data_IF_475617412919
#
_entry.id   IF_475617412919
#
_cell.length_a   1.000
_cell.length_b   1.000
_cell.length_c   1.000
_cell.angle_alpha   90.00
_cell.angle_beta   90.00
_cell.angle_gamma   90.00
#
_symmetry.space_group_name_H-M   'P 1'
#
loop_
_entity.id
_entity.type
_entity.pdbx_description
1 polymer ?
#
# COMPACT_ATOMS: atom_id res chain seq x y z
N UNK A 1 -23.21 -17.42 9.22
CA UNK A 1 -23.40 -16.61 10.27
C UNK A 1 -23.65 -14.88 9.21
N UNK A 2 -24.90 -14.22 9.63
CA UNK A 2 -24.67 -12.76 9.45
C UNK A 2 -24.18 -12.24 10.30
N UNK A 3 -23.30 -11.32 10.20
CA UNK A 3 -23.09 -9.92 10.79
C UNK A 3 -23.30 -9.05 10.03
N UNK A 4 -24.84 -7.90 10.99
CA UNK A 4 -25.07 -7.08 10.84
C UNK A 4 -24.06 -6.44 11.44
N UNK A 5 -23.34 -4.72 10.34
CA UNK A 5 -22.62 -3.71 11.33
C UNK A 5 -23.42 -2.75 11.20
N UNK A 6 -23.72 -1.92 12.58
CA UNK A 6 -24.20 -0.76 12.70
C UNK A 6 -23.20 0.47 12.84
N UNK A 7 -24.05 1.48 12.74
CA UNK A 7 -23.37 2.94 13.26
C UNK A 7 -21.80 3.25 12.26
N UNK A 8 -21.83 4.09 11.69
CA UNK A 8 -21.00 5.26 11.08
C UNK A 8 -21.21 6.33 12.31
N UNK A 9 -20.56 6.61 13.28
CA UNK A 9 -20.27 8.18 14.06
C UNK A 9 -19.32 8.82 13.55
N UNK A 10 -19.99 10.23 12.72
CA UNK A 10 -18.93 10.82 12.34
C UNK A 10 -17.85 11.21 12.69
N UNK A 11 -16.87 10.84 12.99
CA UNK A 11 -15.69 11.04 13.72
C UNK A 11 -14.79 12.76 12.99
N UNK A 12 -15.14 13.73 13.57
CA UNK A 12 -14.50 14.67 13.25
C UNK A 12 -13.00 14.53 13.22
N UNK A 13 -12.02 14.27 12.18
CA UNK A 13 -10.93 13.64 12.25
C UNK A 13 -10.12 15.59 12.24
N UNK A 14 -9.39 15.79 13.54
CA UNK A 14 -8.67 16.82 13.26
C UNK A 14 -7.21 16.28 11.81
N UNK A 15 -7.73 16.76 10.75
CA UNK A 15 -6.50 16.59 9.82
C UNK A 15 -5.30 17.91 9.67
N UNK A 16 -3.86 17.67 9.50
CA UNK A 16 -3.06 18.68 9.67
C UNK A 16 -2.77 19.80 8.73
N UNK A 17 -3.74 20.70 9.39
CA UNK A 17 -3.72 22.13 8.28
C UNK A 17 -2.85 21.73 7.76
N UNK A 18 -2.18 22.33 6.36
CA UNK A 18 -0.87 22.09 5.65
C UNK A 18 -0.40 23.48 6.67
N UNK A 19 0.98 23.13 6.59
CA UNK A 19 2.10 24.13 6.87
C UNK A 19 1.71 25.88 6.60
N UNK A 20 1.66 26.03 5.31
CA UNK A 20 1.12 27.08 4.66
C UNK A 20 0.62 28.47 5.86
N UNK A 21 1.44 29.23 5.85
CA UNK A 21 1.31 30.46 6.69
C UNK A 21 0.94 31.40 5.35
N UNK A 22 -0.11 32.59 6.45
CA UNK A 22 -0.64 33.63 5.75
C UNK A 22 0.46 34.34 5.04
N UNK A 23 1.74 34.60 5.53
CA UNK A 23 2.43 35.51 5.11
C UNK A 23 2.89 35.01 3.63
N UNK A 24 3.16 33.22 3.10
CA UNK A 24 3.64 32.87 2.56
C UNK A 24 2.47 33.07 0.95
N UNK A 25 1.26 32.32 1.48
CA UNK A 25 -0.30 33.06 1.13
C UNK A 25 -0.04 34.36 0.13
N UNK A 26 0.12 35.36 1.30
CA UNK A 26 0.45 36.86 0.75
C UNK A 26 1.37 37.53 -0.30
N UNK A 27 2.96 36.68 -0.08
CA UNK A 27 4.08 36.90 -0.46
C UNK A 27 3.82 36.19 -2.22
N UNK A 28 3.63 35.07 -2.41
CA UNK A 28 3.25 34.30 -3.36
C UNK A 28 1.85 35.05 -4.64
N UNK A 29 1.18 35.91 -3.54
CA UNK A 29 -0.09 36.43 -4.33
C UNK A 29 0.32 37.75 -4.85
N UNK A 30 1.86 38.07 -4.51
CA UNK A 30 2.55 40.06 -4.48
C UNK A 30 1.47 40.59 -3.97
N UNK A 31 0.95 40.56 -2.62
CA UNK A 31 -0.13 40.94 -1.94
C UNK A 31 0.77 41.58 -0.28
N UNK A 32 2.10 41.43 -0.11
CA UNK A 32 2.96 40.95 1.25
C UNK A 32 3.06 42.49 1.57
N UNK A 33 2.88 43.91 0.85
CA UNK A 33 1.94 44.84 1.41
C UNK A 33 0.67 45.35 2.06
N UNK A 34 0.13 44.07 2.20
CA UNK A 34 -1.43 44.05 3.41
C UNK A 34 -0.45 43.28 4.15
N UNK A 35 0.06 42.71 4.42
CA UNK A 35 0.75 41.54 5.22
C UNK A 35 0.29 42.33 6.86
N UNK A 36 1.06 44.17 6.96
CA UNK A 36 0.57 44.71 7.94
C UNK A 36 -0.70 45.23 8.50
N UNK A 37 -1.51 45.33 7.69
CA UNK A 37 -2.95 45.20 7.69
C UNK A 37 -3.84 43.56 8.51
N UNK A 38 -3.28 42.85 7.75
CA UNK A 38 -3.14 41.35 8.64
C UNK A 38 -3.03 41.40 9.72
N UNK A 39 -1.86 41.68 9.93
CA UNK A 39 -1.58 41.62 11.30
C UNK A 39 -2.04 42.78 11.98
N UNK A 40 -2.45 43.39 11.87
CA UNK A 40 -3.26 44.82 13.23
C UNK A 40 -4.53 44.01 13.17
N UNK A 41 -5.20 43.23 12.33
CA UNK A 41 -6.41 42.83 12.49
C UNK A 41 -6.42 41.03 12.78
N UNK A 42 -5.19 40.25 13.71
CA UNK A 42 -4.74 39.61 13.99
C UNK A 42 -5.98 38.22 13.00
N UNK A 43 -5.35 38.29 11.75
CA UNK A 43 -6.23 38.00 10.91
C UNK A 43 -5.55 36.27 11.16
N UNK A 44 -5.83 35.32 11.23
CA UNK A 44 -5.16 34.11 11.16
C UNK A 44 -5.24 33.27 9.79
N UNK A 45 -4.19 32.65 9.47
CA UNK A 45 -4.61 31.52 8.43
C UNK A 45 -5.78 30.82 8.13
N UNK A 46 -6.30 30.53 9.20
CA UNK A 46 -7.37 29.42 9.60
C UNK A 46 -8.50 29.96 9.60
N UNK A 47 -8.96 31.39 10.14
CA UNK A 47 -9.96 32.37 9.72
C UNK A 47 -9.79 32.56 8.31
N UNK A 48 -9.10 33.19 7.53
CA UNK A 48 -8.87 33.49 6.14
C UNK A 48 -9.97 32.38 5.39
N UNK A 49 -8.61 31.35 5.07
CA UNK A 49 -9.34 29.65 4.53
C UNK A 49 -10.85 29.18 4.94
N UNK A 50 -10.89 29.49 6.17
CA UNK A 50 -12.42 29.10 6.41
C UNK A 50 -13.56 30.11 5.91
N UNK A 51 -13.42 31.56 5.92
CA UNK A 51 -14.36 32.40 5.35
C UNK A 51 -14.32 32.20 3.82
N UNK A 52 -12.93 31.71 3.26
CA UNK A 52 -13.05 31.89 1.76
C UNK A 52 -13.43 30.43 1.09
N UNK A 53 -13.50 29.31 2.16
CA UNK A 53 -14.54 28.14 1.89
C UNK A 53 -16.22 28.26 2.24
N UNK A 54 -16.49 29.01 2.63
CA UNK A 54 -17.67 29.52 2.82
C UNK A 54 -18.23 30.80 1.86
N UNK A 55 -17.23 31.48 1.20
CA UNK A 55 -17.94 32.73 0.45
C UNK A 55 -19.36 32.17 -0.33
N UNK A 56 -19.87 31.06 -0.37
CA UNK A 56 -21.09 31.26 -1.48
C UNK A 56 -22.15 31.21 -0.08
N UNK A 57 -21.82 30.66 0.91
CA UNK A 57 -22.44 30.28 2.11
C UNK A 57 -22.88 31.29 2.89
N UNK A 58 -22.02 32.24 3.20
CA UNK A 58 -21.89 33.14 4.12
C UNK A 58 -20.56 34.50 3.01
N UNK A 59 -20.69 34.89 2.29
CA UNK A 59 -20.69 36.20 1.60
C UNK A 59 -20.50 37.36 2.75
N UNK A 60 -21.11 37.80 3.16
CA UNK A 60 -20.90 38.68 4.32
C UNK A 60 -19.92 38.85 5.15
N UNK A 61 -18.83 37.50 5.89
CA UNK A 61 -18.22 37.11 6.54
C UNK A 61 -16.07 37.63 5.57
N UNK A 62 -16.60 36.74 4.25
CA UNK A 62 -15.09 37.10 3.34
C UNK A 62 -15.38 38.90 3.05
N UNK A 63 -16.41 39.17 2.79
CA UNK A 63 -16.57 40.61 2.18
C UNK A 63 -15.84 41.31 3.19
N UNK A 64 -16.33 41.22 4.96
CA UNK A 64 -16.00 42.26 5.96
C UNK A 64 -14.54 41.51 6.13
N UNK A 65 -13.92 41.07 5.74
CA UNK A 65 -12.04 40.68 5.77
C UNK A 65 -11.23 41.17 4.61
N UNK A 66 -11.91 41.14 3.38
CA UNK A 66 -11.52 41.88 2.59
C UNK A 66 -11.27 43.42 2.86
N UNK A 67 -12.44 44.00 3.23
CA UNK A 67 -12.48 45.26 3.47
C UNK A 67 -11.95 45.72 4.93
N UNK A 68 -11.51 44.60 5.50
CA UNK A 68 -10.21 44.97 6.88
C UNK A 68 -8.57 45.11 6.41
N UNK A 69 -9.09 44.37 5.74
CA UNK A 69 -7.45 43.83 4.74
C UNK A 69 -7.11 45.16 3.67
N UNK A 70 -8.06 46.14 3.28
CA UNK A 70 -8.31 47.19 1.95
C UNK A 70 -7.93 46.48 0.82
N UNK A 71 -8.10 45.54 1.08
CA UNK A 71 -8.15 44.61 -1.04
C UNK A 71 -9.18 45.56 -1.74
N UNK A 72 -8.27 45.85 -3.41
CA UNK A 72 -9.32 46.27 -4.44
C UNK A 72 -9.77 44.56 -5.65
N UNK A 73 -10.52 45.26 -5.81
CA UNK A 73 -11.03 44.04 -6.82
C UNK A 73 -9.85 43.21 -7.31
N UNK A 74 -8.80 43.69 -8.20
CA UNK A 74 -7.38 42.83 -8.56
C UNK A 74 -6.78 42.18 -7.76
N UNK A 75 -7.17 43.16 -6.28
CA UNK A 75 -5.71 42.42 -5.43
C UNK A 75 -6.86 40.71 -4.77
N UNK A 76 -8.30 41.09 -4.82
CA UNK A 76 -8.78 39.75 -4.16
C UNK A 76 -9.14 39.26 -5.64
N UNK A 77 -8.70 38.67 -6.18
CA UNK A 77 -8.84 37.84 -7.46
C UNK A 77 -7.55 36.99 -7.33
N UNK A 78 -6.60 38.19 -7.06
CA UNK A 78 -4.97 37.16 -6.79
C UNK A 78 -4.97 36.57 -5.66
N UNK A 79 -5.63 37.05 -4.55
CA UNK A 79 -5.61 36.52 -3.31
C UNK A 79 -6.49 34.84 -3.36
N UNK A 80 -7.83 34.91 -4.10
CA UNK A 80 -8.48 34.30 -4.12
C UNK A 80 -8.42 33.12 -4.80
N UNK A 81 -7.07 33.11 -5.98
CA UNK A 81 -6.51 32.13 -6.68
C UNK A 81 -5.61 31.12 -5.70
N UNK A 82 -4.68 32.00 -4.84
CA UNK A 82 -3.76 31.31 -3.99
C UNK A 82 -4.62 30.86 -3.09
N UNK A 83 -5.71 31.58 -2.13
CA UNK A 83 -6.47 30.03 -1.60
C UNK A 83 -6.97 29.35 -1.98
N UNK A 84 -7.22 29.29 -3.06
CA UNK A 84 -7.70 28.09 -3.97
C UNK A 84 -6.55 27.15 -3.80
N UNK A 85 -5.97 27.55 -4.79
CA UNK A 85 -4.16 26.51 -5.18
C UNK A 85 -3.87 25.93 -3.51
N UNK A 86 -3.86 26.96 -2.14
CA UNK A 86 -3.51 26.13 -0.81
C UNK A 86 -4.67 25.03 -0.19
N UNK A 87 -6.24 25.35 -0.60
CA UNK A 87 -7.53 24.47 -0.48
C UNK A 87 -7.21 23.09 -1.49
N UNK A 88 -6.85 23.54 -2.66
CA UNK A 88 -6.16 21.84 -3.54
C UNK A 88 -5.20 21.40 -2.96
N UNK A 89 -4.07 22.09 -1.94
CA UNK A 89 -3.07 21.49 -1.90
C UNK A 89 -3.35 20.40 -0.49
N UNK A 90 -4.00 21.06 0.35
CA UNK A 90 -4.97 20.78 1.89
C UNK A 90 -5.64 19.52 1.58
N UNK A 91 -6.42 19.64 0.63
CA UNK A 91 -7.31 18.40 0.38
C UNK A 91 -6.42 17.29 -0.60
N UNK A 92 -5.27 17.29 -0.99
CA UNK A 92 -4.54 16.63 -1.43
C UNK A 92 -3.56 16.17 -0.37
N UNK A 93 -3.04 16.97 0.30
CA UNK A 93 -2.56 16.29 1.84
C UNK A 93 -3.38 15.62 2.45
N UNK A 94 -4.76 15.86 2.55
CA UNK A 94 -5.73 14.96 3.27
C UNK A 94 -6.01 13.90 2.65
N UNK A 95 -6.29 13.62 1.67
CA UNK A 95 -6.66 12.56 0.93
C UNK A 95 -5.51 11.81 0.97
N UNK A 96 -4.30 12.10 1.07
CA UNK A 96 -2.71 11.18 0.96
C UNK A 96 -2.58 10.56 2.19
N UNK A 97 -3.10 11.34 3.58
CA UNK A 97 -2.94 11.31 4.68
C UNK A 97 -4.55 10.19 5.23
N UNK A 98 -5.39 9.87 4.64
CA UNK A 98 -5.92 9.21 4.71
C UNK A 98 -6.00 7.80 3.82
N UNK A 99 -5.53 7.58 2.49
CA UNK A 99 -4.89 6.88 1.88
C UNK A 99 -3.96 5.88 2.73
N UNK A 100 -3.29 6.84 3.23
CA UNK A 100 -1.97 6.51 4.52
C UNK A 100 -2.96 5.17 5.58
N UNK A 101 -3.20 5.81 6.11
CA UNK A 101 -4.69 5.54 7.38
C UNK A 101 -5.36 4.70 6.82
N UNK A 102 -5.37 4.52 5.64
CA UNK A 102 -6.04 3.25 5.20
C UNK A 102 -5.64 2.05 4.69
N UNK A 103 -4.20 1.94 4.69
CA UNK A 103 -2.78 1.34 4.71
C UNK A 103 -3.25 0.36 5.37
N UNK A 104 -3.64 -0.82 4.46
CA UNK A 104 -4.01 -2.36 4.79
C UNK A 104 -2.58 -3.27 4.38
N UNK A 105 -2.01 -4.26 5.08
CA UNK A 105 -1.18 -5.12 4.46
C UNK A 105 -1.57 -6.32 4.44
N UNK A 106 -1.41 -7.28 3.45
CA UNK A 106 -1.34 -8.59 4.01
C UNK A 106 0.16 -9.26 4.02
N UNK A 107 0.76 -9.90 4.91
CA UNK A 107 1.90 -10.38 5.19
C UNK A 107 1.81 -12.22 4.58
N UNK A 108 2.06 -12.39 3.42
CA UNK A 108 2.14 -13.89 3.31
C UNK A 108 3.34 -14.32 3.46
N UNK A 109 3.90 -15.35 4.44
CA UNK A 109 4.93 -15.94 5.09
C UNK A 109 4.90 -17.06 4.35
N UNK A 110 5.84 -17.87 3.54
CA UNK A 110 5.82 -19.35 3.14
C UNK A 110 7.14 -19.81 3.29
N UNK A 111 7.12 -21.05 3.47
CA UNK A 111 8.58 -22.09 3.37
C UNK A 111 8.17 -23.16 2.41
N UNK A 112 9.11 -22.31 1.15
CA UNK A 112 8.66 -23.32 -0.04
C UNK A 112 10.19 -23.82 -0.68
N UNK A 113 10.29 -25.47 -1.01
CA UNK A 113 11.17 -25.82 -1.52
C UNK A 113 10.97 -26.75 -2.95
N UNK A 114 11.59 -27.71 -3.66
CA UNK A 114 11.38 -28.40 -4.60
C UNK A 114 12.44 -29.69 -4.50
N UNK A 115 11.62 -30.50 -4.20
CA UNK A 115 12.09 -31.82 -4.02
C UNK A 115 12.08 -33.08 -5.20
N UNK A 116 12.16 -32.14 -6.76
CA UNK A 116 11.83 -32.92 -8.19
C UNK A 116 13.33 -33.55 -8.55
N UNK A 117 13.20 -34.08 -9.46
CA UNK A 117 14.60 -34.59 -9.91
C UNK A 117 15.62 -33.32 -11.13
N UNK A 118 14.73 -32.36 -11.53
CA UNK A 118 15.19 -32.00 -12.69
C UNK A 118 15.03 -30.20 -12.42
N UNK A 119 16.32 -29.94 -11.21
CA UNK A 119 16.69 -28.29 -10.98
C UNK A 119 17.18 -27.64 -11.52
N UNK A 120 17.04 -26.37 -12.14
CA UNK A 120 17.74 -25.90 -12.92
C UNK A 120 16.79 -25.73 -14.27
N UNK A 121 15.70 -26.83 -14.32
CA UNK A 121 15.16 -26.61 -15.37
C UNK A 121 13.54 -26.30 -14.95
N UNK A 122 12.73 -26.42 -14.19
CA UNK A 122 11.67 -26.36 -13.29
C UNK A 122 11.68 -25.19 -12.35
N UNK A 123 10.57 -24.57 -12.50
CA UNK A 123 10.67 -23.49 -11.32
C UNK A 123 9.68 -24.46 -10.00
N UNK A 124 9.95 -23.93 -9.25
CA UNK A 124 8.32 -24.05 -8.07
C UNK A 124 7.74 -22.78 -8.28
N UNK A 125 6.31 -22.71 -7.94
CA UNK A 125 5.92 -21.65 -7.78
C UNK A 125 4.77 -21.65 -7.26
N UNK A 126 4.92 -20.52 -6.04
CA UNK A 126 3.43 -19.90 -5.27
C UNK A 126 2.22 -19.03 -5.41
N UNK A 127 0.92 -19.57 -5.38
CA UNK A 127 0.25 -18.43 -6.48
C UNK A 127 -0.80 -17.78 -5.37
N UNK A 128 -0.95 -16.63 -5.47
CA UNK A 128 -1.18 -15.85 -4.51
C UNK A 128 -3.01 -15.30 -5.31
N UNK A 129 -3.89 -15.40 -5.07
CA UNK A 129 -5.04 -15.08 -5.39
C UNK A 129 -6.34 -14.08 -4.24
N UNK A 130 -6.94 -13.01 -5.15
CA UNK A 130 -8.29 -12.46 -4.43
C UNK A 130 -8.75 -12.26 -5.64
N UNK A 131 -10.16 -12.72 -5.35
CA UNK A 131 -11.26 -13.06 -6.09
C UNK A 131 -10.60 -13.30 -7.33
N UNK A 132 -11.35 -13.26 -8.35
CA UNK A 132 -10.20 -12.79 -10.34
C UNK A 132 -8.96 -13.03 -10.26
N UNK A 133 -8.46 -12.23 -9.70
CA UNK A 133 -6.83 -11.88 -9.69
C UNK A 133 -6.21 -12.84 -9.26
N UNK A 134 -5.09 -13.07 -10.31
CA UNK A 134 -3.73 -13.75 -9.32
C UNK A 134 -2.70 -13.84 -9.66
N UNK A 135 -1.80 -14.07 -9.23
CA UNK A 135 -0.28 -14.31 -9.68
C UNK A 135 0.83 -14.82 -9.13
N UNK A 136 1.61 -15.57 -9.84
CA UNK A 136 2.37 -16.52 -9.84
C UNK A 136 3.62 -16.14 -9.49
N UNK A 137 4.28 -15.72 -8.22
CA UNK A 137 5.75 -16.24 -7.97
C UNK A 137 6.51 -17.43 -8.03
N UNK A 138 7.65 -17.40 -8.79
CA UNK A 138 8.27 -18.70 -9.35
C UNK A 138 9.55 -18.38 -9.24
N UNK A 139 10.33 -18.94 -8.76
CA UNK A 139 11.77 -19.13 -8.60
C UNK A 139 12.62 -20.40 -9.25
N UNK A 140 13.71 -20.31 -9.39
CA UNK A 140 14.35 -22.13 -10.28
C UNK A 140 15.64 -22.18 -9.42
N UNK A 141 15.00 -23.17 -8.24
CA UNK A 141 16.54 -24.03 -7.79
C UNK A 141 16.94 -24.83 -8.70
N UNK A 142 18.71 -24.71 -8.22
CA UNK A 142 19.47 -24.85 -9.30
C UNK A 142 19.83 -24.46 -10.51
N UNK A 143 19.28 -23.06 -10.74
CA UNK A 143 19.41 -22.74 -12.10
C UNK A 143 20.30 -21.08 -11.98
N UNK A 144 21.20 -21.60 -12.88
CA UNK A 144 22.87 -21.00 -12.72
C UNK A 144 22.68 -19.85 -13.60
N UNK A 145 21.80 -19.60 -14.39
CA UNK A 145 22.15 -18.27 -15.68
C UNK A 145 20.92 -17.91 -16.15
N UNK A 146 20.15 -16.64 -15.43
CA UNK A 146 20.50 -15.86 -14.27
C UNK A 146 20.86 -16.98 -12.87
N UNK A 147 21.73 -16.85 -12.01
CA UNK A 147 21.62 -17.49 -10.75
C UNK A 147 20.20 -17.36 -10.08
N UNK A 148 19.59 -18.57 -9.99
CA UNK A 148 18.16 -18.29 -9.33
C UNK A 148 17.63 -17.67 -9.55
N UNK A 149 17.22 -17.68 -11.00
CA UNK A 149 15.92 -17.16 -11.68
C UNK A 149 14.34 -17.03 -10.97
N UNK A 150 13.88 -15.52 -10.57
CA UNK A 150 12.98 -15.15 -10.19
C UNK A 150 12.19 -14.55 -10.86
N UNK A 151 10.60 -15.00 -10.97
CA UNK A 151 9.76 -13.83 -11.73
C UNK A 151 8.42 -13.94 -11.40
N UNK A 152 7.74 -13.13 -11.88
CA UNK A 152 6.11 -12.74 -11.27
C UNK A 152 5.63 -13.01 -12.62
N UNK A 153 4.49 -13.99 -12.80
CA UNK A 153 4.00 -14.00 -13.49
C UNK A 153 3.19 -13.32 -14.28
N UNK A 154 3.56 -12.26 -15.42
CA UNK A 154 2.16 -10.83 -15.94
C UNK A 154 3.03 -10.00 -15.46
N UNK A 155 4.12 -9.56 -14.34
CA UNK A 155 4.95 -8.51 -13.79
C UNK A 155 6.28 -8.32 -14.43
N UNK A 156 7.22 -9.40 -14.36
CA UNK A 156 8.53 -9.16 -14.85
C UNK A 156 9.17 -10.74 -15.20
N UNK A 157 9.84 -10.71 -16.21
CA UNK A 157 10.67 -11.77 -16.55
C UNK A 157 11.57 -12.38 -15.70
N UNK A 158 12.42 -13.42 -15.67
CA UNK A 158 13.45 -13.89 -14.73
C UNK A 158 14.34 -12.65 -14.41
N UNK A 159 14.50 -12.36 -13.63
CA UNK A 159 15.40 -11.83 -12.45
C UNK A 159 16.75 -12.89 -11.53
N UNK A 160 17.80 -12.29 -11.84
CA UNK A 160 18.64 -13.36 -10.41
C UNK A 160 18.52 -12.85 -9.64
N UNK A 161 18.43 -13.91 -8.54
CA UNK A 161 18.18 -13.66 -7.68
C UNK A 161 19.70 -13.83 -6.70
N UNK A 162 20.86 -13.41 -7.60
CA UNK A 162 22.50 -13.45 -7.17
C UNK A 162 22.74 -14.62 -5.99
N UNK A 163 22.25 -15.61 -5.82
CA UNK A 163 22.34 -17.10 -5.52
C UNK A 163 21.37 -17.95 -6.50
N UNK A 164 22.17 -18.48 -6.75
CA UNK A 164 21.24 -20.11 -6.88
C UNK A 164 20.62 -21.11 -5.17
N UNK A 165 19.20 -21.14 -5.37
CA UNK A 165 18.86 -21.76 -4.11
C UNK A 165 18.98 -23.13 -4.70
N UNK A 166 19.57 -23.65 -3.33
CA UNK A 166 19.56 -25.12 -3.64
C UNK A 166 18.32 -25.93 -3.77
N UNK A 167 18.29 -27.54 -4.39
CA UNK A 167 17.42 -28.35 -4.20
C UNK A 167 17.48 -28.78 -3.09
N UNK A 168 15.96 -29.04 -2.59
CA UNK A 168 15.41 -29.95 -1.19
C UNK A 168 15.60 -29.17 -0.17
N UNK A 169 15.33 -27.65 -0.17
CA UNK A 169 15.63 -26.90 0.86
C UNK A 169 14.48 -26.09 0.81
N UNK A 170 14.25 -25.42 2.29
CA UNK A 170 12.57 -24.82 2.06
C UNK A 170 13.56 -23.17 2.53
N UNK A 171 13.14 -22.46 1.39
CA UNK A 171 13.71 -21.00 1.51
C UNK A 171 12.52 -20.31 2.02
N UNK A 172 12.73 -19.03 2.94
CA UNK A 172 11.39 -17.81 3.32
C UNK A 172 10.93 -17.13 2.35
N UNK A 173 9.67 -17.22 1.85
CA UNK A 173 9.18 -16.10 1.26
C UNK A 173 8.23 -15.86 2.26
N UNK A 174 8.50 -13.95 1.90
CA UNK A 174 7.61 -13.06 2.78
C UNK A 174 7.00 -12.09 1.45
N UNK A 175 5.64 -12.11 1.81
CA UNK A 175 5.08 -11.21 0.56
C UNK A 175 4.39 -10.31 0.96
N UNK A 176 4.50 -8.55 0.96
CA UNK A 176 3.76 -7.94 1.53
C UNK A 176 2.95 -7.78 0.20
N UNK A 177 1.60 -7.56 0.51
CA UNK A 177 0.59 -6.55 -0.08
C UNK A 177 0.06 -5.71 0.08
N UNK A 178 -0.07 -4.24 -0.25
CA UNK A 178 -0.47 -3.12 0.44
C UNK A 178 -1.53 -2.96 -0.50
N UNK A 179 -2.25 -2.13 0.18
CA UNK A 179 -3.43 -1.88 -0.10
C UNK A 179 -3.60 -0.49 -1.64
N UNK A 180 -2.15 -0.12 -1.56
CA UNK A 180 -1.90 1.02 -2.36
C UNK A 180 -1.19 0.60 -4.06
N UNK A 181 -1.28 -1.02 -4.12
CA UNK A 181 -0.94 -1.73 -5.34
C UNK A 181 0.43 -1.41 -5.18
N UNK A 182 1.56 -1.29 -3.95
CA UNK A 182 2.47 -1.16 -4.28
C UNK A 182 2.93 -3.08 -3.44
N UNK A 183 3.80 -3.62 -3.89
CA UNK A 183 4.08 -4.74 -3.40
C UNK A 183 5.65 -5.19 -2.99
N UNK A 184 5.78 -5.91 -2.30
CA UNK A 184 7.06 -6.24 -2.17
C UNK A 184 7.14 -8.10 -1.48
N UNK A 185 8.26 -8.42 -2.29
CA UNK A 185 8.17 -10.24 -1.80
C UNK A 185 10.23 -9.71 -1.57
N UNK A 186 10.11 -10.76 -0.75
CA UNK A 186 11.67 -11.19 -0.15
C UNK A 186 11.82 -12.87 -0.07
N UNK A 187 12.72 -13.43 -0.70
CA UNK A 187 13.25 -14.95 -0.32
C UNK A 187 14.74 -14.89 0.14
N UNK A 188 14.55 -15.71 1.18
CA UNK A 188 15.49 -16.33 1.61
C UNK A 188 16.03 -17.32 2.39
N UNK A 189 17.79 -17.26 2.37
CA UNK A 189 18.19 -18.65 2.84
C UNK A 189 18.02 -19.06 3.98
N UNK A 190 17.26 -20.64 4.20
CA UNK A 190 16.99 -20.77 5.87
C UNK A 190 18.45 -20.97 6.43
N UNK A 191 19.00 -21.46 5.84
CA UNK A 191 20.62 -21.51 6.60
C UNK A 191 21.56 -20.81 7.38
N UNK A 192 21.98 -20.63 8.78
CA UNK A 192 22.31 -19.62 9.11
C UNK A 192 23.42 -19.22 8.79
N UNK A 193 24.71 -19.85 8.13
CA UNK A 193 25.75 -19.46 7.51
C UNK A 193 25.48 -18.78 6.10
N UNK A 194 24.27 -18.92 5.59
CA UNK A 194 23.85 -18.45 4.17
C UNK A 194 22.91 -17.27 4.23
N UNK A 195 22.68 -16.77 5.23
CA UNK A 195 21.80 -15.74 5.68
C UNK A 195 21.90 -14.53 5.23
N UNK A 196 22.89 -14.32 4.66
CA UNK A 196 23.22 -12.77 3.73
C UNK A 196 22.62 -13.22 2.22
N UNK A 197 22.15 -14.67 1.70
CA UNK A 197 21.90 -14.73 0.33
C UNK A 197 20.11 -14.77 0.58
N UNK A 198 19.53 -12.96 0.44
CA UNK A 198 18.38 -12.79 0.13
C UNK A 198 18.31 -12.02 -1.09
N UNK A 199 17.22 -12.70 -1.55
CA UNK A 199 16.63 -11.90 -2.67
C UNK A 199 15.98 -10.84 -2.35
N UNK A 200 15.28 -9.59 -2.91
CA UNK A 200 14.14 -8.77 -2.65
C UNK A 200 13.87 -8.02 -3.77
N UNK A 201 12.48 -7.67 -4.17
CA UNK A 201 12.06 -7.34 -5.22
C UNK A 201 10.64 -5.96 -5.03
N UNK A 202 10.31 -5.01 -5.58
CA UNK A 202 9.34 -4.84 -5.35
C UNK A 202 8.46 -4.39 -6.41
N UNK A 203 7.52 -4.67 -6.67
CA UNK A 203 6.73 -3.99 -8.25
C UNK A 203 4.74 -3.57 -7.93
N UNK A 204 4.37 -3.04 -8.88
CA UNK A 204 2.85 -2.41 -8.80
C UNK A 204 1.88 -3.39 -9.33
N UNK A 205 0.84 -3.54 -8.67
CA UNK A 205 -0.28 -4.77 -9.36
C UNK A 205 -1.58 -3.90 -8.49
N UNK A 206 -2.11 -3.27 -8.98
CA UNK A 206 -3.33 -2.65 -7.82
C UNK A 206 -4.70 -3.64 -7.87
N UNK A 207 -4.50 -4.53 -8.55
CA UNK A 207 -5.71 -5.71 -8.59
C UNK A 207 -5.45 -6.66 -7.93
N UNK A 208 -3.93 -7.21 -7.63
CA UNK A 208 -3.55 -8.10 -6.40
C UNK A 208 -3.82 -7.79 -4.79
N UNK A 209 -4.52 -7.10 -4.40
CA UNK A 209 -5.00 -6.45 -3.40
C UNK A 209 -6.46 -5.68 -3.32
N UNK A 210 -7.12 -6.75 -2.45
CA UNK A 210 -8.72 -6.29 -2.25
C UNK A 210 -9.00 -6.42 -0.40
N UNK A 211 -9.01 -5.09 -0.39
CA UNK A 211 -9.44 -4.85 1.08
C UNK A 211 -10.48 -5.47 1.97
N UNK A 212 -11.12 -6.23 1.08
CA UNK A 212 -12.71 -7.19 1.65
C UNK A 212 -12.98 -7.93 1.46
N UNK A 213 -11.62 -8.61 0.83
CA UNK A 213 -11.51 -10.53 0.72
C UNK A 213 -9.89 -10.80 0.99
N UNK A 214 -9.90 -11.88 1.55
CA UNK A 214 -8.73 -12.51 1.89
C UNK A 214 -8.00 -13.52 0.72
N UNK A 215 -6.78 -13.28 0.70
CA UNK A 215 -5.95 -14.04 -0.10
C UNK A 215 -6.26 -15.63 -0.04
N UNK A 216 -6.45 -16.34 -1.19
CA UNK A 216 -6.26 -17.70 -1.17
C UNK A 216 -4.39 -17.69 -1.61
N UNK A 217 -4.12 -18.23 -1.07
CA UNK A 217 -2.75 -18.78 -1.61
C UNK A 217 -2.64 -20.65 -1.93
N UNK A 218 -2.22 -20.37 -2.86
CA UNK A 218 -2.12 -21.79 -3.48
C UNK A 218 -0.70 -22.31 -4.30
N UNK A 219 -0.70 -23.14 -5.01
CA UNK A 219 0.54 -23.72 -5.80
C UNK A 219 0.52 -23.41 -7.07
N UNK A 220 1.33 -23.21 -7.81
CA UNK A 220 1.16 -22.36 -9.35
C UNK A 220 1.94 -23.66 -10.03
N UNK A 221 1.36 -23.81 -11.30
CA UNK A 221 0.76 -24.95 -11.99
C UNK A 221 2.27 -26.04 -12.75
N UNK A 222 3.55 -25.67 -11.89
CA UNK A 222 4.68 -26.38 -12.27
C UNK A 222 4.77 -27.62 -11.41
N UNK A 223 3.97 -28.18 -10.96
CA UNK A 223 3.78 -29.03 -9.05
C UNK A 223 4.97 -30.23 -8.86
N UNK A 224 5.40 -30.74 -10.15
CA UNK A 224 6.40 -31.67 -9.80
C UNK A 224 7.02 -31.89 -8.28
N UNK A 225 6.42 -31.99 -7.14
CA UNK A 225 7.72 -32.03 -6.15
C UNK A 225 7.96 -31.03 -5.63
N UNK A 226 6.58 -30.38 -5.36
CA UNK A 226 6.65 -29.14 -4.12
C UNK A 226 6.46 -28.97 -2.53
N UNK A 227 7.55 -29.38 -1.58
CA UNK A 227 6.61 -29.00 -0.76
C UNK A 227 6.87 -27.21 0.27
N UNK A 228 5.34 -26.98 0.82
CA UNK A 228 5.37 -25.88 1.39
C UNK A 228 4.38 -25.86 2.72
N UNK A 229 4.92 -25.00 3.46
CA UNK A 229 3.97 -24.10 4.80
C UNK A 229 3.94 -22.74 4.91
N UNK A 230 2.68 -22.40 4.61
CA UNK A 230 2.44 -21.11 4.01
C UNK A 230 1.33 -20.42 6.01
N UNK A 231 1.81 -19.29 5.70
CA UNK A 231 1.53 -18.48 6.98
C UNK A 231 0.86 -17.22 6.54
N UNK A 232 -0.11 -16.55 6.78
CA UNK A 232 -0.91 -15.42 6.18
C UNK A 232 -1.69 -15.09 7.59
N UNK A 233 -0.19 -13.82 8.02
CA UNK A 233 -0.81 -12.51 8.89
C UNK A 233 -1.13 -11.46 8.08
N UNK A 234 -1.92 -10.96 8.47
CA UNK A 234 -3.03 -9.49 8.26
C UNK A 234 -2.43 -8.47 9.10
N UNK A 235 -1.63 -7.37 8.70
CA UNK A 235 -1.40 -6.21 9.53
C UNK A 235 -2.51 -4.86 8.80
N UNK A 236 -3.19 -4.50 9.57
CA UNK A 236 -4.02 -3.56 9.39
C UNK A 236 -3.40 -2.45 10.58
N UNK A 237 -3.16 -1.38 10.05
CA UNK A 237 -3.08 0.23 10.82
C UNK A 237 -4.41 0.53 11.17
N UNK A 238 -5.54 0.85 12.39
CA UNK A 238 -6.95 0.76 12.11
C UNK A 238 -7.09 2.07 11.74
N UNK A 239 -8.07 2.09 10.97
CA UNK A 239 -9.44 3.04 11.43
C UNK A 239 -10.78 2.47 12.16
N UNK A 240 -10.39 3.21 13.22
CA UNK A 240 -11.82 2.88 14.29
C UNK A 240 -12.30 1.59 14.48
N UNK A 241 -11.72 0.46 13.81
CA UNK A 241 -12.26 -1.22 13.66
C UNK A 241 -11.46 -2.13 14.81
N UNK A 242 -10.45 -1.85 15.74
CA UNK A 242 -9.49 -2.65 16.10
C UNK A 242 -8.65 -3.60 15.64
N UNK A 243 -7.73 -3.90 15.95
CA UNK A 243 -6.54 -4.70 15.62
C UNK A 243 -6.84 -6.31 15.19
N UNK A 244 -6.80 -6.64 13.99
CA UNK A 244 -6.97 -8.30 13.98
C UNK A 244 -5.63 -8.93 13.29
N UNK A 245 -4.91 -9.29 14.33
CA UNK A 245 -3.73 -10.33 14.14
C UNK A 245 -4.52 -11.59 13.74
N UNK A 246 -4.54 -11.79 12.46
CA UNK A 246 -5.25 -13.10 12.42
C UNK A 246 -3.83 -13.98 11.90
N UNK A 247 -3.70 -15.43 12.61
CA UNK A 247 -2.53 -16.35 11.97
C UNK A 247 -3.18 -17.35 11.52
N UNK A 248 -3.39 -17.65 10.25
CA UNK A 248 -3.39 -18.63 9.64
C UNK A 248 -2.38 -19.45 9.40
N UNK A 249 -1.83 -21.19 10.29
CA UNK A 249 -0.87 -21.86 10.10
C UNK A 249 -1.41 -23.30 8.91
N UNK A 250 -1.04 -23.09 7.75
CA UNK A 250 -1.55 -24.42 7.26
C UNK A 250 0.00 -25.13 6.95
N UNK A 251 -0.63 -26.94 6.58
CA UNK A 251 1.10 -27.60 6.44
C UNK A 251 0.54 -28.49 5.54
N UNK A 252 0.91 -28.12 3.88
CA UNK A 252 0.38 -29.00 2.96
C UNK A 252 1.15 -29.83 2.25
N UNK A 253 1.52 -31.00 2.86
CA UNK A 253 2.54 -31.76 1.42
C UNK A 253 1.55 -32.45 0.33
N UNK A 254 2.05 -32.06 -1.06
CA UNK A 254 1.76 -32.43 -1.65
C UNK A 254 2.46 -34.23 -2.12
N UNK A 255 2.16 -34.74 -2.28
CA UNK A 255 2.26 -35.63 -2.71
C UNK A 255 3.16 -35.89 -4.14
N UNK A 256 4.40 -36.67 -4.70
CA UNK A 256 4.89 -36.50 -6.39
C UNK A 256 3.54 -36.84 -7.24
N UNK A 257 2.66 -37.68 -6.47
CA UNK A 257 1.48 -38.80 -7.46
C UNK A 257 0.60 -38.00 -7.24
N UNK A 258 -0.47 -36.82 -6.79
CA UNK A 258 -1.22 -35.98 -7.07
C UNK A 258 -1.08 -34.96 -8.24
N UNK A 259 -1.27 -35.92 -9.23
CA UNK A 259 -2.03 -35.01 -10.49
C UNK A 259 -3.31 -34.14 -10.89
N UNK A 260 -3.42 -34.09 -9.34
CA UNK A 260 -5.02 -32.97 -8.85
C UNK A 260 -4.49 -31.61 -8.33
N UNK A 261 -4.51 -30.52 -9.37
CA UNK A 261 -4.39 -29.52 -8.83
C UNK A 261 -5.15 -28.68 -8.11
N UNK A 262 -6.18 -29.34 -7.46
CA UNK A 262 -7.47 -28.57 -6.89
C UNK A 262 -6.97 -28.84 -5.24
N UNK A 263 -6.02 -29.98 -4.28
CA UNK A 263 -6.08 -30.46 -3.32
C UNK A 263 -4.90 -29.34 -2.23
N UNK A 264 -4.72 -28.53 -2.69
CA UNK A 264 -3.12 -27.37 -2.12
C UNK A 264 -4.27 -26.31 -1.62
N UNK A 265 -5.13 -25.90 -1.79
CA UNK A 265 -5.29 -24.58 -1.35
C UNK A 265 -5.61 -23.89 0.01
N UNK A 266 -5.23 -23.17 0.71
CA UNK A 266 -4.99 -22.25 2.14
C UNK A 266 -6.00 -21.05 1.67
N UNK A 267 -6.54 -21.13 2.65
CA UNK A 267 -7.89 -20.48 2.34
C UNK A 267 -7.48 -19.35 4.13
N UNK A 268 -7.21 -18.09 3.89
CA UNK A 268 -7.52 -17.27 5.40
C UNK A 268 -9.08 -17.48 5.37
N UNK A 269 -9.62 -18.06 6.77
CA UNK A 269 -10.43 -17.76 7.28
C UNK A 269 -10.72 -16.62 8.53
#
# INVERSE_FOLDING_TARGET
IFLRIHDTQALFLDFPMSSTTIKEIFEGSKLSKFLPAVSKHDIQTKSLLEAFKNMETAPEQWKKMIDLIGLKPGHVARLRRALSEVQDAIKEEERKALESKLACSYIIEAKVGYWGSSFGRWGTALRVSFGSHSREFVFHPGYTSPPGAFRINGIFSNRSMGFVPDAKEFYSFNIVLNSNGNHKISIKDPRPEQSKKEFSASFSDSKLFHPKEFPTVGFGHQLNNMNAKVKIPMECTPNAYGTHKMVLESITKLSPNDRDNSKGEVKAK
#
